data_IF_819178868045
#
_entry.id   IF_819178868045
#
_cell.length_a   1.000
_cell.length_b   1.000
_cell.length_c   1.000
_cell.angle_alpha   90.00
_cell.angle_beta   90.00
_cell.angle_gamma   90.00
#
_symmetry.space_group_name_H-M   'P 1'
#
loop_
_entity.id
_entity.type
_entity.pdbx_description
1 polymer ?
#
# COMPACT_ATOMS: atom_id res chain seq x y z
N UNK A 1 7.52 5.80 38.79
CA UNK A 1 6.52 7.46 38.97
C UNK A 1 5.99 7.80 40.34
N UNK A 2 7.15 7.71 41.40
CA UNK A 2 7.19 7.83 42.17
C UNK A 2 8.10 8.61 43.40
N UNK A 3 9.22 8.94 42.74
CA UNK A 3 10.79 9.14 42.53
C UNK A 3 11.08 10.90 43.57
N UNK A 4 10.22 12.07 43.42
CA UNK A 4 9.93 12.92 43.71
C UNK A 4 8.83 13.29 44.35
N UNK A 5 8.35 12.75 45.09
CA UNK A 5 6.90 12.66 46.08
C UNK A 5 7.43 13.29 47.68
N UNK A 6 6.99 14.05 48.37
CA UNK A 6 7.20 14.45 49.23
C UNK A 6 7.60 13.40 50.36
N UNK A 7 8.12 13.40 51.19
CA UNK A 7 9.06 12.66 52.30
C UNK A 7 7.40 11.30 52.99
N UNK A 8 6.69 12.30 53.36
CA UNK A 8 5.15 11.40 54.69
C UNK A 8 4.59 10.62 53.26
N UNK A 9 4.70 10.90 51.60
CA UNK A 9 3.90 10.32 50.75
C UNK A 9 5.29 8.88 50.41
N UNK A 10 6.34 9.13 50.37
CA UNK A 10 7.46 8.55 49.80
C UNK A 10 7.55 7.43 50.98
N UNK A 11 7.19 7.68 52.04
CA UNK A 11 7.07 6.63 52.89
C UNK A 11 5.90 5.53 53.05
N UNK A 12 5.09 6.07 52.25
CA UNK A 12 3.66 4.88 52.09
C UNK A 12 4.43 3.26 50.84
N UNK A 13 5.78 4.28 50.42
CA UNK A 13 5.93 3.36 49.50
C UNK A 13 7.37 2.17 49.62
N UNK A 14 7.32 2.07 51.03
CA UNK A 14 8.51 1.58 51.66
C UNK A 14 8.19 0.18 51.63
N UNK A 15 9.45 -0.83 50.33
CA UNK A 15 8.97 -2.21 50.57
C UNK A 15 8.74 -3.03 51.72
N UNK A 16 8.44 -3.97 51.06
CA UNK A 16 8.14 -5.15 52.48
C UNK A 16 9.23 -5.79 52.84
N UNK A 17 9.10 -6.73 53.84
CA UNK A 17 9.97 -7.42 53.97
C UNK A 17 10.33 -8.74 52.97
N UNK A 18 11.94 -9.04 53.03
CA UNK A 18 11.71 -10.08 51.59
C UNK A 18 11.11 -11.18 51.86
N UNK A 19 10.78 -11.94 50.67
CA UNK A 19 9.90 -13.13 50.70
C UNK A 19 10.95 -14.21 51.59
N UNK A 20 10.39 -15.00 52.38
CA UNK A 20 10.70 -16.53 52.40
C UNK A 20 11.11 -17.08 51.31
N UNK A 21 12.44 -17.31 51.04
CA UNK A 21 12.46 -18.45 50.10
C UNK A 21 11.60 -19.44 49.82
N UNK A 22 11.27 -20.27 49.30
CA UNK A 22 10.86 -21.49 49.30
C UNK A 22 11.56 -22.36 47.90
N UNK A 23 12.12 -23.27 47.51
CA UNK A 23 12.20 -23.89 46.38
C UNK A 23 11.36 -24.29 45.20
N UNK A 24 11.66 -24.27 44.20
CA UNK A 24 10.63 -24.35 42.76
C UNK A 24 9.76 -25.53 42.84
N UNK A 25 9.09 -25.45 42.46
CA UNK A 25 7.89 -26.70 42.46
C UNK A 25 8.20 -27.66 41.24
N UNK A 26 8.94 -26.94 40.48
CA UNK A 26 9.19 -27.94 39.16
C UNK A 26 10.80 -27.68 38.43
N UNK A 27 11.38 -28.59 37.97
CA UNK A 27 12.60 -28.95 37.61
C UNK A 27 12.95 -27.74 37.00
N UNK A 28 14.45 -27.48 36.25
CA UNK A 28 14.57 -26.81 35.01
C UNK A 28 14.37 -27.39 34.15
N UNK A 29 14.26 -27.12 32.67
CA UNK A 29 13.74 -27.33 31.31
C UNK A 29 14.66 -28.52 30.94
N UNK A 30 15.89 -28.44 31.47
CA UNK A 30 17.16 -29.50 31.07
C UNK A 30 17.25 -30.65 31.71
N UNK A 31 16.72 -30.65 33.14
CA UNK A 31 16.59 -31.99 34.31
C UNK A 31 15.07 -32.42 34.20
N UNK A 32 14.42 -32.27 33.09
CA UNK A 32 13.14 -32.59 32.89
C UNK A 32 13.13 -33.42 32.01
N UNK A 33 13.20 -34.94 32.37
CA UNK A 33 12.98 -36.30 31.77
C UNK A 33 11.50 -36.20 30.65
N UNK A 34 11.54 -35.75 29.51
CA UNK A 34 10.86 -36.00 28.65
C UNK A 34 10.94 -36.86 27.81
N UNK A 35 9.68 -37.57 27.49
CA UNK A 35 9.98 -38.79 26.31
C UNK A 35 10.51 -38.27 25.03
N UNK A 36 11.68 -38.85 24.53
CA UNK A 36 12.27 -38.33 23.53
C UNK A 36 11.51 -38.27 21.92
N UNK A 37 11.57 -37.59 21.25
CA UNK A 37 11.07 -37.01 19.92
C UNK A 37 11.55 -38.33 19.57
N UNK A 38 10.02 -38.41 18.74
CA UNK A 38 10.24 -40.16 17.76
C UNK A 38 10.62 -39.59 16.05
N UNK A 39 10.75 -40.54 14.88
CA UNK A 39 10.89 -39.95 13.82
C UNK A 39 9.80 -40.24 13.08
N UNK A 40 9.20 -39.82 11.99
CA UNK A 40 8.10 -40.14 11.11
C UNK A 40 7.85 -41.55 10.62
N UNK A 41 9.51 -42.29 10.30
CA UNK A 41 9.35 -43.31 9.67
C UNK A 41 8.07 -44.43 9.73
N UNK A 42 7.75 -45.09 10.80
CA UNK A 42 6.65 -45.83 11.04
C UNK A 42 4.91 -45.33 10.43
N UNK A 43 5.13 -44.46 10.32
CA UNK A 43 3.75 -43.37 9.46
C UNK A 43 3.94 -43.57 7.88
N UNK A 44 5.13 -43.98 7.53
CA UNK A 44 4.87 -44.11 6.12
C UNK A 44 3.91 -44.48 5.10
N UNK A 45 3.67 -46.27 5.92
CA UNK A 45 2.56 -46.64 5.14
C UNK A 45 1.42 -46.14 5.40
N UNK A 46 1.15 -44.83 6.07
CA UNK A 46 -0.26 -44.49 6.05
C UNK A 46 -0.35 -43.30 5.25
N UNK A 47 0.87 -42.67 4.38
CA UNK A 47 0.39 -42.02 2.98
C UNK A 47 -0.60 -42.90 1.95
N UNK A 48 -1.15 -42.21 1.05
CA UNK A 48 -2.45 -42.35 -0.16
C UNK A 48 -1.52 -43.40 -0.56
N UNK A 49 -2.12 -44.31 -1.84
CA UNK A 49 -1.05 -44.64 -2.94
C UNK A 49 -1.08 -43.82 -3.97
N UNK A 50 -0.30 -43.76 -4.75
CA UNK A 50 0.18 -42.81 -5.81
C UNK A 50 -0.94 -42.81 -7.21
N UNK A 51 -2.13 -43.98 -7.13
CA UNK A 51 -2.80 -43.86 -7.89
C UNK A 51 -4.13 -43.67 -7.40
N UNK A 52 -4.43 -43.23 -6.39
CA UNK A 52 -5.96 -42.63 -5.77
C UNK A 52 -5.37 -40.74 -5.15
N UNK A 53 -4.30 -40.78 -5.63
CA UNK A 53 -3.68 -39.23 -5.24
C UNK A 53 -4.70 -37.99 -6.99
N UNK A 54 -4.97 -37.66 -7.10
CA UNK A 54 -5.43 -36.77 -7.85
C UNK A 54 -4.11 -35.44 -8.18
N UNK A 55 -3.94 -35.81 -9.87
CA UNK A 55 -2.73 -34.66 -9.90
C UNK A 55 -3.12 -33.18 -9.47
N UNK A 56 -2.26 -32.96 -9.12
CA UNK A 56 -1.91 -32.25 -8.21
C UNK A 56 -2.43 -30.27 -8.84
N UNK A 57 -3.77 -29.55 -8.50
CA UNK A 57 -4.09 -28.51 -8.95
C UNK A 57 -3.31 -27.68 -8.98
N UNK A 58 -2.46 -27.20 -10.21
CA UNK A 58 -2.09 -25.82 -10.16
C UNK A 58 -2.74 -24.93 -9.96
N UNK A 59 -2.53 -23.85 -9.04
CA UNK A 59 -2.59 -22.61 -8.57
C UNK A 59 -1.93 -21.65 -9.37
N UNK A 60 -2.78 -20.26 -9.80
CA UNK A 60 -2.20 -19.35 -10.26
C UNK A 60 -1.05 -18.99 -9.29
N UNK A 61 0.31 -18.65 -10.12
CA UNK A 61 1.35 -18.19 -9.53
C UNK A 61 1.26 -16.91 -9.40
N UNK A 62 2.00 -16.18 -7.96
CA UNK A 62 1.71 -14.73 -8.06
C UNK A 62 2.23 -13.68 -9.08
N UNK A 63 2.74 -14.46 -9.96
CA UNK A 63 3.32 -13.71 -11.04
C UNK A 63 2.18 -13.58 -11.90
N UNK A 64 1.61 -14.66 -12.11
CA UNK A 64 0.45 -15.09 -13.23
C UNK A 64 -0.70 -14.15 -12.85
N UNK A 65 -1.03 -13.87 -11.47
CA UNK A 65 -1.95 -13.33 -10.74
C UNK A 65 -1.61 -11.84 -10.88
N UNK A 66 -0.57 -11.42 -11.06
CA UNK A 66 0.07 -10.00 -11.52
C UNK A 66 -0.44 -9.32 -12.75
N UNK A 67 0.30 -10.04 -13.82
CA UNK A 67 -0.21 -10.36 -14.91
C UNK A 67 -1.59 -10.71 -15.31
N UNK A 68 -2.59 -11.27 -15.12
CA UNK A 68 -3.77 -10.83 -15.19
C UNK A 68 -4.82 -9.36 -14.70
N UNK A 69 -4.11 -8.80 -13.60
CA UNK A 69 -4.43 -8.19 -13.06
C UNK A 69 -4.45 -6.67 -13.85
N UNK A 70 -2.80 -6.73 -14.54
CA UNK A 70 -2.39 -5.81 -15.28
C UNK A 70 -3.26 -5.62 -16.97
N UNK A 71 -3.22 -6.81 -17.33
CA UNK A 71 -4.64 -6.88 -18.65
C UNK A 71 -5.77 -6.62 -18.00
N UNK A 72 -6.19 -6.55 -17.01
CA UNK A 72 -7.79 -6.49 -16.78
C UNK A 72 -7.90 -5.11 -16.50
N UNK A 73 -6.89 -4.14 -16.13
CA UNK A 73 -6.56 -3.07 -15.27
C UNK A 73 -6.47 -2.13 -16.98
N UNK A 74 -5.33 -2.22 -18.08
CA UNK A 74 -5.09 -2.23 -19.12
C UNK A 74 -6.96 -2.40 -20.00
N UNK A 75 -7.73 -3.63 -20.01
CA UNK A 75 -8.59 -3.56 -20.88
C UNK A 75 -9.59 -2.20 -19.97
N UNK A 76 -9.75 -2.18 -18.89
CA UNK A 76 -10.64 -1.48 -18.64
C UNK A 76 -10.02 0.37 -18.41
N UNK A 77 -8.93 0.55 -19.10
CA UNK A 77 -8.75 1.74 -19.33
C UNK A 77 -8.98 1.67 -20.65
N UNK A 78 -8.93 0.94 -21.23
CA UNK A 78 -9.19 1.19 -22.87
C UNK A 78 -10.42 1.82 -22.99
N UNK A 79 -11.72 0.73 -22.88
CA UNK A 79 -12.79 0.92 -22.65
C UNK A 79 -13.29 2.17 -22.11
N UNK A 80 -12.65 2.87 -20.87
CA UNK A 80 -13.05 4.15 -20.53
C UNK A 80 -12.57 4.88 -21.44
N UNK A 81 -11.62 5.02 -22.49
CA UNK A 81 -10.50 5.90 -23.04
C UNK A 81 -11.56 5.74 -24.21
N UNK A 82 -12.15 5.32 -24.94
CA UNK A 82 -13.15 4.78 -25.76
C UNK A 82 -14.35 5.39 -25.58
N UNK A 83 -14.62 5.11 -24.23
CA UNK A 83 -16.42 6.15 -23.51
C UNK A 83 -15.91 7.80 -23.90
N UNK A 84 -15.13 7.85 -22.93
CA UNK A 84 -14.52 9.52 -23.29
C UNK A 84 -14.08 10.24 -24.70
N UNK A 85 -13.33 9.00 -25.38
CA UNK A 85 -13.35 9.35 -26.81
C UNK A 85 -14.29 10.14 -27.77
N UNK A 86 -15.79 9.31 -27.33
CA UNK A 86 -17.15 8.58 -27.60
C UNK A 86 -18.04 10.10 -27.33
N UNK A 87 -17.63 10.80 -26.09
CA UNK A 87 -18.15 11.98 -25.34
C UNK A 87 -17.40 13.08 -25.23
N UNK A 88 -15.92 13.15 -25.91
CA UNK A 88 -15.55 14.18 -26.74
C UNK A 88 -15.79 14.85 -27.47
N UNK A 89 -16.17 16.22 -27.39
CA UNK A 89 -16.73 17.06 -28.53
C UNK A 89 -16.11 18.39 -28.22
N UNK A 90 -14.73 18.84 -29.19
CA UNK A 90 -14.27 20.22 -28.99
C UNK A 90 -14.81 21.10 -29.39
N UNK A 91 -15.74 21.31 -30.09
CA UNK A 91 -16.72 22.10 -31.17
C UNK A 91 -17.92 22.42 -30.39
N UNK A 92 -17.89 21.76 -29.39
CA UNK A 92 -19.65 21.87 -28.15
C UNK A 92 -18.96 22.33 -27.04
N UNK A 93 -17.76 22.51 -26.92
CA UNK A 93 -17.19 23.00 -25.43
C UNK A 93 -16.96 24.47 -25.14
N UNK A 94 -17.64 24.93 -24.38
CA UNK A 94 -18.06 26.23 -24.03
C UNK A 94 -16.81 26.55 -23.44
N UNK A 95 -15.61 26.56 -23.19
CA UNK A 95 -14.04 26.60 -22.67
C UNK A 95 -13.39 27.31 -23.72
N UNK A 96 -14.14 26.35 -24.88
CA UNK A 96 -12.99 26.51 -26.20
C UNK A 96 -12.81 28.43 -27.00
N UNK A 97 -11.85 28.52 -27.45
CA UNK A 97 -11.25 29.87 -27.78
C UNK A 97 -12.32 30.02 -29.65
N UNK A 98 -12.48 31.35 -29.70
CA UNK A 98 -13.65 31.69 -31.16
C UNK A 98 -13.13 31.09 -32.34
N UNK A 99 -11.19 31.17 -32.64
CA UNK A 99 -11.13 31.00 -34.19
C UNK A 99 -9.42 29.67 -33.45
N UNK A 100 -9.62 28.43 -33.77
CA UNK A 100 -8.56 27.45 -33.50
C UNK A 100 -7.05 28.49 -34.17
N UNK A 101 -7.20 28.63 -35.09
CA UNK A 101 -6.12 28.70 -36.26
C UNK A 101 -5.51 30.13 -35.30
N UNK A 102 -6.35 30.26 -34.42
CA UNK A 102 -5.42 31.95 -33.74
C UNK A 102 -5.19 32.16 -32.61
N UNK A 103 -5.44 30.60 -32.18
CA UNK A 103 -4.98 29.56 -30.10
C UNK A 103 -3.71 29.33 -30.59
N UNK A 104 -3.15 29.73 -29.47
CA UNK A 104 -1.41 29.25 -28.67
C UNK A 104 -2.12 28.24 -27.27
N UNK A 105 -1.76 26.96 -27.59
CA UNK A 105 -1.35 26.17 -26.76
C UNK A 105 -0.22 26.16 -25.78
N UNK A 106 -0.21 26.76 -24.47
CA UNK A 106 1.31 26.97 -24.15
C UNK A 106 1.03 25.63 -22.66
N UNK A 107 1.89 24.99 -22.44
CA UNK A 107 1.95 24.43 -21.58
C UNK A 107 2.97 24.24 -20.57
N UNK A 108 3.09 23.07 -19.54
CA UNK A 108 4.45 23.27 -18.70
C UNK A 108 5.15 24.42 -18.00
N UNK A 109 4.24 25.28 -17.83
CA UNK A 109 3.83 26.57 -16.85
C UNK A 109 4.58 26.18 -15.46
N UNK A 110 4.76 27.35 -14.90
CA UNK A 110 5.22 27.31 -13.72
C UNK A 110 3.73 27.44 -13.16
N UNK A 111 3.66 26.99 -11.81
CA UNK A 111 1.86 27.20 -11.20
C UNK A 111 1.81 28.74 -10.43
N UNK A 112 3.02 29.18 -10.03
CA UNK A 112 3.49 30.43 -9.36
C UNK A 112 3.46 31.89 -11.12
N UNK A 113 3.12 30.90 -11.83
CA UNK A 113 2.86 32.50 -13.16
C UNK A 113 1.74 32.73 -13.38
N UNK A 114 1.01 34.31 -13.20
CA UNK A 114 0.38 34.85 -13.56
C UNK A 114 -0.25 35.27 -14.76
N UNK A 115 -1.46 34.96 -15.13
CA UNK A 115 -1.84 35.70 -16.58
C UNK A 115 -1.45 36.68 -17.06
N UNK A 116 -1.29 38.13 -16.33
CA UNK A 116 -0.82 39.41 -16.70
C UNK A 116 0.64 38.80 -16.76
N UNK A 117 1.66 38.16 -16.73
CA UNK A 117 2.99 37.92 -16.56
C UNK A 117 3.42 36.90 -18.16
N UNK A 118 2.11 35.76 -18.40
CA UNK A 118 2.04 35.13 -19.86
C UNK A 118 1.17 36.08 -21.00
N UNK A 119 0.68 36.96 -20.58
CA UNK A 119 0.30 38.42 -21.73
C UNK A 119 1.60 39.26 -21.91
N UNK A 120 2.34 39.81 -21.15
CA UNK A 120 3.77 40.77 -21.54
C UNK A 120 4.73 39.80 -22.11
N UNK A 121 4.56 38.53 -22.40
CA UNK A 121 5.62 37.26 -22.84
C UNK A 121 5.13 37.37 -23.98
N UNK A 122 4.09 37.01 -24.28
CA UNK A 122 3.32 36.71 -25.50
C UNK A 122 2.96 37.90 -26.59
N UNK A 123 2.95 39.12 -26.05
CA UNK A 123 2.10 40.39 -26.55
C UNK A 123 3.34 40.64 -27.36
N UNK A 124 4.54 40.58 -27.13
CA UNK A 124 6.04 40.79 -28.28
C UNK A 124 5.49 40.25 -29.61
N UNK A 125 5.00 39.29 -29.58
CA UNK A 125 4.61 38.21 -31.19
C UNK A 125 3.49 38.84 -32.19
N UNK A 126 2.47 39.65 -31.12
CA UNK A 126 1.18 40.11 -31.59
C UNK A 126 0.27 40.81 -30.69
N UNK A 127 -0.68 41.31 -31.02
CA UNK A 127 -1.92 41.79 -30.00
C UNK A 127 -2.65 40.01 -29.65
N UNK A 128 -2.85 40.16 -28.27
CA UNK A 128 -3.49 39.33 -27.75
C UNK A 128 -5.05 39.28 -27.45
N UNK A 129 -5.77 38.84 -28.14
CA UNK A 129 -7.44 39.07 -27.80
C UNK A 129 -8.34 38.58 -26.27
N UNK A 130 -7.56 37.39 -25.94
CA UNK A 130 -8.14 36.71 -24.67
C UNK A 130 -7.03 35.72 -24.28
N UNK A 131 -6.76 35.41 -23.23
CA UNK A 131 -5.93 34.56 -21.94
C UNK A 131 -7.51 33.66 -21.42
N UNK A 132 -7.64 32.42 -21.69
CA UNK A 132 -8.15 31.77 -20.93
C UNK A 132 -8.08 30.57 -20.58
#
# INVERSE_FOLDING_TARGET
MTQFLPPNLLALFTPRDPIPFLPPNDKLPHEKKRLPYGGLADFINSFEAAHETPPPTRIETKEERVARRAREKAEKAALQLEENLTSWDPNNNEASTTDPYKTLFVARLNYDTSETKLRREFEVYGKIKSVS
#
